data_IF_047857866729
#
_entry.id   IF_047857866729
#
_cell.length_a   1.000
_cell.length_b   1.000
_cell.length_c   1.000
_cell.angle_alpha   90.00
_cell.angle_beta   90.00
_cell.angle_gamma   90.00
#
_symmetry.space_group_name_H-M   'P 1'
#
loop_
_entity.id
_entity.type
_entity.pdbx_description
1 polymer ?
#
# COMPACT_ATOMS: atom_id res chain seq x y z
N UNK A 1 -33.69 -18.55 44.53
CA UNK A 1 -32.93 -17.51 43.62
C UNK A 1 -32.30 -17.99 42.64
N UNK A 2 -32.07 -19.18 42.21
CA UNK A 2 -30.92 -20.12 41.45
C UNK A 2 -31.32 -20.38 39.94
N UNK A 3 -33.08 -20.34 39.71
CA UNK A 3 -33.62 -21.03 38.92
C UNK A 3 -33.87 -19.94 37.76
N UNK A 4 -34.07 -18.76 38.08
CA UNK A 4 -34.25 -17.62 37.09
C UNK A 4 -33.39 -17.27 36.57
N UNK A 5 -31.87 -17.33 36.79
CA UNK A 5 -31.15 -16.89 36.01
C UNK A 5 -30.40 -17.98 35.05
N UNK A 6 -30.44 -19.79 35.41
CA UNK A 6 -30.17 -20.38 34.01
C UNK A 6 -31.16 -20.01 33.05
N UNK A 7 -32.41 -19.73 33.01
CA UNK A 7 -33.34 -19.44 32.10
C UNK A 7 -33.29 -18.29 31.35
N UNK A 8 -32.56 -17.20 32.01
CA UNK A 8 -32.48 -15.84 30.88
C UNK A 8 -31.03 -16.22 30.52
N UNK A 9 -30.30 -16.93 30.99
CA UNK A 9 -28.86 -17.59 30.15
C UNK A 9 -29.22 -18.43 28.82
N UNK A 10 -30.24 -19.03 28.89
CA UNK A 10 -30.87 -20.17 27.63
C UNK A 10 -31.58 -19.17 26.98
N UNK A 11 -32.02 -18.36 26.97
CA UNK A 11 -32.88 -17.53 26.12
C UNK A 11 -32.35 -16.57 25.60
N UNK A 12 -30.85 -16.44 25.68
CA UNK A 12 -29.84 -15.35 25.18
C UNK A 12 -29.24 -16.15 24.41
N UNK A 13 -29.07 -17.68 24.07
CA UNK A 13 -28.36 -18.40 23.14
C UNK A 13 -29.59 -18.33 21.83
N UNK A 14 -30.50 -18.28 21.54
CA UNK A 14 -31.30 -18.31 20.21
C UNK A 14 -31.30 -17.20 19.83
N UNK A 15 -30.62 -16.51 20.00
CA UNK A 15 -30.53 -14.96 18.42
C UNK A 15 -29.24 -15.30 17.60
N UNK A 16 -29.19 -16.80 17.35
CA UNK A 16 -28.08 -16.75 16.32
C UNK A 16 -29.14 -16.64 15.03
N UNK A 17 -29.01 -15.40 14.74
CA UNK A 17 -30.22 -14.90 13.25
C UNK A 17 -29.52 -16.29 12.20
N UNK A 18 -29.89 -17.19 11.54
CA UNK A 18 -29.80 -17.85 10.57
C UNK A 18 -29.58 -17.19 8.96
N UNK A 19 -28.14 -16.87 9.13
CA UNK A 19 -27.99 -16.01 7.71
C UNK A 19 -28.93 -16.91 6.51
N UNK A 20 -29.97 -16.30 6.37
CA UNK A 20 -30.50 -16.88 4.97
C UNK A 20 -29.75 -16.55 4.22
N UNK A 21 -29.20 -17.60 3.23
CA UNK A 21 -28.23 -17.35 2.12
C UNK A 21 -29.26 -18.14 0.40
N UNK A 22 -29.09 -16.81 0.52
CA UNK A 22 -30.02 -15.96 -0.80
C UNK A 22 -29.46 -16.43 -2.50
N UNK A 23 -29.79 -16.83 -2.98
CA UNK A 23 -29.56 -16.87 -4.54
C UNK A 23 -29.58 -15.80 -5.13
N UNK A 24 -29.14 -15.05 -6.28
CA UNK A 24 -29.16 -14.06 -7.16
C UNK A 24 -28.76 -14.16 -8.34
N UNK A 25 -29.25 -14.38 -9.71
CA UNK A 25 -28.55 -14.06 -11.14
C UNK A 25 -27.58 -13.46 -10.88
N UNK A 26 -26.35 -13.54 -10.96
CA UNK A 26 -25.35 -12.86 -11.46
C UNK A 26 -25.61 -11.36 -12.51
N UNK A 27 -26.44 -12.15 -13.63
CA UNK A 27 -26.57 -10.65 -14.24
C UNK A 27 -27.99 -9.67 -14.13
N UNK A 28 -27.97 -9.58 -13.08
CA UNK A 28 -29.14 -9.11 -12.61
C UNK A 28 -28.63 -7.82 -11.48
N UNK A 29 -27.40 -8.29 -10.92
CA UNK A 29 -26.71 -7.35 -9.91
C UNK A 29 -26.09 -6.34 -10.87
N UNK A 30 -26.68 -5.15 -10.59
CA UNK A 30 -26.09 -3.60 -11.20
C UNK A 30 -24.90 -3.23 -10.58
N UNK A 31 -24.72 -3.52 -9.15
CA UNK A 31 -23.78 -2.79 -8.29
C UNK A 31 -23.12 -3.59 -6.92
N UNK A 32 -22.15 -3.66 -7.28
CA UNK A 32 -21.39 -3.98 -5.38
C UNK A 32 -20.82 -3.32 -4.90
N UNK A 33 -21.23 -3.26 -4.01
CA UNK A 33 -19.84 -2.08 -3.24
C UNK A 33 -19.07 -3.31 -2.07
N UNK A 34 -17.36 -2.67 -2.25
CA UNK A 34 -16.71 -4.18 -1.47
C UNK A 34 -16.05 -2.72 -0.66
N UNK A 35 -15.58 -3.41 0.51
CA UNK A 35 -14.94 -2.95 1.87
C UNK A 35 -13.60 -3.41 2.18
N UNK A 36 -12.74 -2.81 2.49
CA UNK A 36 -11.08 -3.35 3.13
C UNK A 36 -11.40 -3.84 4.33
N UNK A 37 -11.22 -4.96 5.00
CA UNK A 37 -11.22 -5.74 6.11
C UNK A 37 -12.37 -6.37 6.31
N UNK A 38 -13.37 -6.44 5.24
CA UNK A 38 -14.83 -6.98 5.34
C UNK A 38 -14.49 -8.42 4.67
N UNK A 39 -15.16 -9.57 4.85
CA UNK A 39 -14.78 -10.85 4.34
C UNK A 39 -16.13 -11.14 3.60
N UNK A 40 -16.20 -11.83 2.41
CA UNK A 40 -17.66 -12.22 1.53
C UNK A 40 -18.39 -13.18 2.60
N UNK A 41 -19.57 -13.68 1.98
CA UNK A 41 -20.58 -14.42 2.86
C UNK A 41 -19.64 -16.22 2.12
N UNK A 42 -19.86 -17.23 2.25
CA UNK A 42 -19.35 -18.63 1.80
C UNK A 42 -20.55 -19.18 2.14
N UNK A 43 -20.62 -20.31 1.23
CA UNK A 43 -21.51 -21.54 1.61
C UNK A 43 -20.74 -22.75 1.24
N UNK A 44 -20.49 -23.01 0.12
CA UNK A 44 -19.56 -23.87 -0.90
C UNK A 44 -17.89 -24.09 -0.39
N UNK A 45 -17.56 -22.59 -0.55
CA UNK A 45 -16.10 -22.37 -0.48
C UNK A 45 -16.09 -21.08 0.60
N UNK A 46 -14.93 -21.04 1.17
CA UNK A 46 -14.54 -19.96 2.41
C UNK A 46 -14.80 -18.86 1.56
N UNK A 47 -15.08 -18.35 2.87
CA UNK A 47 -15.51 -17.01 2.50
C UNK A 47 -13.76 -16.03 2.46
N UNK A 48 -13.77 -15.10 1.42
CA UNK A 48 -12.51 -14.53 0.98
C UNK A 48 -12.59 -12.98 1.18
N UNK A 49 -11.68 -11.92 1.58
CA UNK A 49 -11.71 -10.83 1.79
C UNK A 49 -12.55 -10.46 0.71
N UNK A 50 -12.73 -9.18 0.51
CA UNK A 50 -13.95 -8.41 -0.33
C UNK A 50 -12.97 -7.71 -1.22
N UNK A 51 -11.82 -6.99 -0.39
CA UNK A 51 -10.77 -6.46 -1.72
C UNK A 51 -9.88 -6.95 -1.30
N UNK A 52 -8.92 -7.29 -2.47
CA UNK A 52 -7.55 -8.85 -2.06
C UNK A 52 -6.99 -7.86 -3.92
N UNK A 53 -5.70 -7.25 -2.97
CA UNK A 53 -4.49 -6.47 -4.38
C UNK A 53 -3.55 -8.18 -4.38
N UNK A 54 -3.55 -8.28 -5.38
CA UNK A 54 -3.22 -9.58 -6.23
C UNK A 54 -2.13 -9.31 -6.80
N UNK A 55 -1.88 -8.19 -7.50
CA UNK A 55 -0.59 -7.79 -8.45
C UNK A 55 -0.82 -5.88 -8.44
N UNK A 56 0.31 -5.52 -9.61
CA UNK A 56 0.92 -4.43 -9.91
C UNK A 56 1.91 -3.95 -9.28
N UNK A 57 2.61 -3.14 -10.29
CA UNK A 57 4.06 -2.39 -9.91
C UNK A 57 3.67 -1.16 -8.69
N UNK A 58 2.82 -0.85 -8.63
CA UNK A 58 2.13 0.05 -7.10
C UNK A 58 2.18 -0.61 -5.90
N UNK A 59 1.55 -2.18 -6.26
CA UNK A 59 1.72 -3.14 -5.10
C UNK A 59 2.18 -2.70 -3.64
N UNK A 60 3.85 -2.82 -3.87
CA UNK A 60 4.28 -2.81 -2.22
C UNK A 60 4.43 -1.14 -1.60
N UNK A 61 4.22 -0.62 -2.70
CA UNK A 61 4.80 1.05 -2.11
C UNK A 61 3.09 1.47 -1.71
N UNK A 62 1.80 0.78 -2.12
CA UNK A 62 0.73 0.93 -1.87
C UNK A 62 0.39 0.48 -0.17
N UNK A 63 1.06 -0.57 -0.23
CA UNK A 63 0.76 -1.31 0.93
C UNK A 63 1.49 -0.91 2.25
N UNK A 64 2.59 -0.06 1.81
CA UNK A 64 3.54 0.64 2.58
C UNK A 64 3.10 2.16 2.98
N UNK A 65 2.22 2.72 2.54
CA UNK A 65 1.49 3.90 2.37
C UNK A 65 0.34 3.87 3.29
N UNK A 66 -0.21 2.80 2.84
CA UNK A 66 -1.61 2.59 3.25
C UNK A 66 -2.51 3.21 2.95
N UNK A 67 -1.91 3.13 1.21
CA UNK A 67 -2.83 4.25 0.39
C UNK A 67 -3.78 2.92 -0.64
N UNK A 68 -3.96 1.73 0.20
CA UNK A 68 -4.96 1.09 -0.78
C UNK A 68 -6.27 1.28 -0.65
N UNK A 69 -7.11 1.45 -1.85
CA UNK A 69 -8.87 1.58 -1.29
C UNK A 69 -9.19 1.07 0.11
N UNK A 70 -10.37 1.89 0.79
CA UNK A 70 -11.05 1.44 1.60
C UNK A 70 -12.32 0.67 1.27
N UNK A 71 -12.71 1.85 -0.17
CA UNK A 71 -14.13 1.28 -0.61
C UNK A 71 -13.78 0.93 -2.23
N UNK A 72 -13.98 0.13 -2.79
CA UNK A 72 -14.62 0.16 -4.04
C UNK A 72 -16.06 -0.16 -4.78
N UNK A 73 -16.48 0.56 -5.75
CA UNK A 73 -17.61 -0.23 -6.07
C UNK A 73 -17.71 -0.94 -7.53
N UNK A 74 -18.40 -1.40 -7.86
CA UNK A 74 -18.26 -1.96 -8.99
C UNK A 74 -19.53 -2.33 -9.91
N UNK A 75 -19.53 -1.41 -11.26
CA UNK A 75 -20.99 -1.53 -12.06
C UNK A 75 -21.05 -2.43 -13.05
N UNK A 76 -21.78 -3.26 -12.73
CA UNK A 76 -22.56 -4.29 -14.33
C UNK A 76 -22.55 -3.59 -15.34
N UNK A 77 -21.71 -3.84 -16.19
CA UNK A 77 -21.59 -3.36 -17.50
C UNK A 77 -22.19 -3.64 -18.80
N UNK A 78 -23.08 -5.02 -18.39
CA UNK A 78 -23.50 -6.24 -19.35
C UNK A 78 -22.40 -7.12 -19.78
N UNK A 79 -22.91 -8.11 -20.24
CA UNK A 79 -22.20 -9.36 -20.54
C UNK A 79 -21.76 -9.43 -22.40
N UNK A 80 -20.50 -10.24 -21.62
CA UNK A 80 -19.68 -10.37 -22.76
C UNK A 80 -20.35 -11.47 -24.02
N UNK A 81 -21.54 -11.99 -23.26
CA UNK A 81 -21.72 -13.68 -23.98
C UNK A 81 -21.25 -14.65 -22.97
N UNK A 82 -20.12 -14.62 -22.39
CA UNK A 82 -20.04 -15.54 -21.31
C UNK A 82 -20.39 -15.83 -19.96
N UNK A 83 -19.97 -14.06 -19.48
CA UNK A 83 -19.76 -13.72 -18.31
C UNK A 83 -19.75 -11.93 -17.57
N UNK A 84 -20.65 -11.46 -16.96
CA UNK A 84 -20.17 -10.11 -16.59
C UNK A 84 -19.13 -9.57 -16.29
N UNK A 85 -18.95 -8.07 -17.05
CA UNK A 85 -18.01 -7.21 -17.17
C UNK A 85 -18.16 -6.13 -16.10
N UNK A 86 -17.48 -5.93 -15.04
CA UNK A 86 -17.69 -4.84 -14.60
C UNK A 86 -16.56 -3.56 -14.61
N UNK A 87 -17.03 -2.64 -14.60
CA UNK A 87 -16.49 -1.44 -14.34
C UNK A 87 -16.29 -0.94 -12.50
N UNK A 88 -15.41 -1.23 -12.23
CA UNK A 88 -14.76 -1.20 -10.24
C UNK A 88 -14.26 0.41 -10.41
N UNK A 89 -15.18 1.23 -9.66
CA UNK A 89 -14.41 2.47 -9.09
C UNK A 89 -13.87 2.53 -8.05
N UNK A 90 -12.81 3.37 -7.56
CA UNK A 90 -11.92 3.53 -6.10
C UNK A 90 -11.32 4.66 -5.74
N UNK A 91 -11.54 5.47 -4.76
CA UNK A 91 -10.48 7.17 -4.89
C UNK A 91 -8.99 6.50 -4.22
N UNK A 92 -8.38 7.11 -5.20
CA UNK A 92 -6.84 6.55 -4.87
C UNK A 92 -6.39 7.76 -4.59
N UNK A 93 -5.10 7.76 -3.86
CA UNK A 93 -3.88 9.15 -3.88
C UNK A 93 -3.34 8.63 -5.60
N UNK A 94 -3.35 10.34 -6.14
CA UNK A 94 -2.55 10.62 -7.50
C UNK A 94 -1.37 9.59 -7.98
N UNK A 95 -0.83 8.90 -6.89
CA UNK A 95 0.54 8.40 -7.06
C UNK A 95 0.25 6.55 -7.57
N UNK A 96 -1.04 6.70 -7.64
CA UNK A 96 -1.57 5.09 -7.86
C UNK A 96 -3.03 5.23 -8.55
N UNK A 97 -3.07 4.41 -9.74
CA UNK A 97 -4.29 4.18 -9.99
C UNK A 97 -4.63 2.34 -10.26
N UNK A 98 -6.25 2.21 -10.12
CA UNK A 98 -6.78 0.56 -10.26
C UNK A 98 -5.81 0.26 -11.64
N UNK A 99 -5.55 -0.92 -12.01
CA UNK A 99 -4.78 -1.68 -12.83
C UNK A 99 -6.19 -2.87 -13.46
N UNK A 100 -6.08 -4.09 -13.37
CA UNK A 100 -6.61 -5.36 -13.70
C UNK A 100 -7.79 -5.34 -12.63
N UNK A 101 -9.19 -5.58 -12.73
CA UNK A 101 -10.48 -6.09 -11.39
C UNK A 101 -11.11 -7.11 -12.02
N UNK A 102 -10.96 -7.90 -11.30
CA UNK A 102 -11.75 -9.24 -11.73
C UNK A 102 -12.63 -9.22 -10.35
N UNK A 103 -14.17 -9.83 -10.46
CA UNK A 103 -15.22 -9.73 -9.47
C UNK A 103 -15.04 -11.16 -9.20
N UNK A 104 -14.86 -12.02 -8.10
CA UNK A 104 -14.49 -13.45 -7.76
C UNK A 104 -15.88 -13.75 -6.73
N UNK A 105 -16.95 -14.01 -7.65
CA UNK A 105 -18.22 -14.46 -7.20
C UNK A 105 -18.67 -16.17 -6.73
N UNK A 106 -19.09 -16.54 -5.75
CA UNK A 106 -19.31 -18.09 -5.39
C UNK A 106 -20.82 -18.51 -6.04
N UNK A 107 -20.15 -19.31 -6.99
CA UNK A 107 -21.87 -20.22 -7.83
C UNK A 107 -22.54 -20.77 -6.75
N UNK A 108 -23.99 -20.70 -6.54
CA UNK A 108 -24.70 -21.25 -6.01
C UNK A 108 -24.56 -22.32 -5.57
N UNK A 109 -25.01 -23.62 -7.00
CA UNK A 109 -24.96 -25.51 -6.61
C UNK A 109 -23.83 -25.74 -7.19
N UNK A 110 -22.88 -24.87 -7.88
CA UNK A 110 -21.99 -25.73 -8.63
C UNK A 110 -21.04 -24.41 -9.15
N UNK A 111 -19.51 -24.07 -9.36
CA UNK A 111 -18.53 -23.51 -9.45
C UNK A 111 -19.19 -21.90 -11.05
N UNK A 112 -19.84 -22.83 -11.78
CA UNK A 112 -20.15 -22.10 -13.20
C UNK A 112 -21.61 -21.58 -12.91
N UNK A 113 -22.48 -21.69 -12.13
CA UNK A 113 -23.72 -21.67 -11.46
C UNK A 113 -24.09 -20.36 -11.93
N UNK A 114 -24.87 -19.74 -12.87
CA UNK A 114 -25.74 -18.28 -13.18
C UNK A 114 -25.99 -17.88 -12.26
N UNK A 115 -26.47 -18.60 -11.20
CA UNK A 115 -26.73 -18.05 -9.82
C UNK A 115 -25.71 -17.57 -9.34
N UNK A 116 -25.60 -16.87 -8.16
CA UNK A 116 -24.38 -16.77 -7.29
C UNK A 116 -24.64 -16.51 -5.83
N UNK A 117 -24.28 -17.16 -4.92
CA UNK A 117 -24.61 -16.61 -3.36
C UNK A 117 -24.42 -15.01 -3.12
N UNK A 118 -25.55 -14.44 -2.28
CA UNK A 118 -25.51 -12.86 -2.28
C UNK A 118 -24.74 -13.02 -1.50
N UNK A 119 -24.07 -11.55 -1.61
CA UNK A 119 -22.83 -11.01 -0.28
C UNK A 119 -21.21 -12.25 -0.56
N UNK A 120 -21.61 -13.07 -1.85
CA UNK A 120 -20.45 -13.95 -1.81
C UNK A 120 -19.11 -13.41 -2.87
N UNK A 121 -19.91 -12.30 -3.46
CA UNK A 121 -18.69 -11.54 -4.44
C UNK A 121 -17.59 -10.62 -3.57
N UNK A 122 -16.11 -10.92 -4.09
CA UNK A 122 -15.12 -10.15 -4.18
C UNK A 122 -14.16 -9.51 -4.88
N UNK A 123 -13.05 -8.69 -5.13
CA UNK A 123 -12.56 -7.90 -6.09
C UNK A 123 -11.47 -8.49 -5.96
N UNK A 124 -10.99 -8.73 -6.60
CA UNK A 124 -8.94 -9.22 -6.97
C UNK A 124 -8.50 -7.65 -8.02
N UNK A 125 -8.04 -6.98 -7.38
CA UNK A 125 -7.52 -6.07 -8.32
C UNK A 125 -5.80 -5.87 -8.45
N UNK A 126 -5.14 -5.25 -9.18
CA UNK A 126 -4.12 -4.46 -9.53
C UNK A 126 -3.99 -3.69 -8.93
N UNK A 127 -3.45 -2.42 -8.70
CA UNK A 127 -2.13 -1.18 -8.15
C UNK A 127 -1.24 -1.26 -9.33
N UNK A 128 -1.38 0.17 -10.18
CA UNK A 128 -0.47 0.17 -10.80
C UNK A 128 0.19 1.62 -10.51
N UNK A 129 1.24 2.05 -10.66
CA UNK A 129 2.22 3.25 -10.34
C UNK A 129 1.70 4.52 -11.18
N UNK A 130 1.25 5.47 -11.25
CA UNK A 130 1.38 6.81 -11.90
C UNK A 130 2.23 7.50 -12.34
N UNK A 131 2.38 7.91 -13.57
CA UNK A 131 3.83 8.60 -13.20
C UNK A 131 4.52 9.40 -12.00
N UNK A 132 3.42 10.03 -11.13
CA UNK A 132 3.94 10.78 -10.03
C UNK A 132 4.51 9.41 -8.81
N UNK A 133 3.52 8.89 -9.13
CA UNK A 133 4.21 7.40 -8.22
C UNK A 133 5.39 6.90 -8.85
N UNK A 134 5.78 6.77 -10.10
CA UNK A 134 6.91 6.28 -10.37
C UNK A 134 7.83 7.43 -9.78
N UNK A 135 8.14 8.53 -9.44
CA UNK A 135 9.52 9.92 -9.30
C UNK A 135 8.76 9.02 -7.55
N UNK A 136 8.11 8.71 -6.87
CA UNK A 136 7.71 8.93 -5.55
C UNK A 136 8.96 7.61 -5.26
N UNK A 137 8.46 6.39 -6.16
CA UNK A 137 9.48 5.36 -5.66
C UNK A 137 11.07 5.31 -6.27
N UNK A 138 11.18 6.10 -7.30
CA UNK A 138 13.18 6.20 -7.39
C UNK A 138 13.69 7.05 -5.82
N UNK A 139 12.42 8.32 -5.37
CA UNK A 139 13.09 8.78 -4.38
C UNK A 139 13.33 8.36 -2.79
N UNK A 140 12.59 7.37 -2.61
CA UNK A 140 12.36 6.46 -2.06
C UNK A 140 13.71 5.20 -1.76
N UNK A 141 13.90 4.73 -3.02
CA UNK A 141 15.54 4.12 -3.28
C UNK A 141 17.03 4.81 -3.00
N UNK A 142 16.83 6.30 -3.15
CA UNK A 142 18.31 6.87 -3.44
C UNK A 142 18.55 7.62 -1.49
N UNK A 143 17.40 7.54 -0.91
CA UNK A 143 17.49 7.38 1.07
C UNK A 143 18.75 6.58 1.45
N UNK A 144 19.49 5.49 0.68
CA UNK A 144 20.25 4.67 1.57
C UNK A 144 21.46 5.52 1.31
N UNK A 145 21.67 6.19 2.53
CA UNK A 145 22.63 6.74 3.08
C UNK A 145 24.22 5.82 2.79
N UNK A 146 25.45 6.35 3.13
CA UNK A 146 26.71 5.51 3.33
C UNK A 146 26.02 4.40 4.61
N UNK A 147 26.40 2.89 4.07
CA UNK A 147 26.08 2.32 5.13
C UNK A 147 27.28 2.24 6.02
N UNK A 148 26.66 1.36 7.54
CA UNK A 148 27.71 2.09 8.70
C UNK A 148 29.13 1.90 8.41
N UNK A 149 29.09 0.03 7.53
CA UNK A 149 30.44 0.08 7.07
C UNK A 149 30.94 0.86 6.02
N UNK A 150 30.76 1.31 5.52
CA UNK A 150 31.60 2.45 4.23
C UNK A 150 31.93 3.82 5.30
N UNK A 151 31.05 4.16 6.34
CA UNK A 151 31.46 5.10 7.68
C UNK A 151 33.09 4.48 8.55
N UNK A 152 32.70 2.95 9.13
CA UNK A 152 33.88 1.99 9.70
C UNK A 152 35.20 2.09 8.76
N UNK A 153 35.04 1.49 7.22
CA UNK A 153 36.01 1.79 6.76
C UNK A 153 36.98 2.98 6.64
N UNK A 154 36.14 4.04 5.86
CA UNK A 154 36.86 5.48 6.09
C UNK A 154 36.97 5.86 7.66
N UNK A 155 36.92 5.88 8.67
CA UNK A 155 37.37 6.14 9.44
C UNK A 155 38.87 5.07 9.82
N UNK A 156 38.92 4.00 9.83
CA UNK A 156 39.48 2.70 9.98
C UNK A 156 40.79 3.22 8.88
N UNK A 157 40.35 3.80 7.68
CA UNK A 157 41.41 4.13 6.98
C UNK A 157 42.39 5.48 7.22
N UNK A 158 41.06 6.50 7.89
CA UNK A 158 41.76 7.99 8.61
C UNK A 158 43.04 7.20 9.69
N UNK A 159 42.25 6.70 10.41
CA UNK A 159 43.38 6.33 11.53
C UNK A 159 44.60 5.54 11.00
N UNK A 160 44.40 4.60 10.19
CA UNK A 160 45.83 3.74 9.63
C UNK A 160 46.85 4.68 8.85
N UNK A 161 46.18 5.96 8.46
CA UNK A 161 47.38 6.79 7.64
C UNK A 161 47.50 7.82 8.35
N UNK A 162 46.95 7.93 9.65
CA UNK A 162 47.56 9.02 11.10
C UNK A 162 48.11 8.08 11.47
N UNK A 163 48.45 6.72 11.74
CA UNK A 163 49.64 6.07 12.60
C UNK A 163 50.86 6.01 11.67
N UNK A 164 51.04 6.24 10.15
CA UNK A 164 52.05 6.26 9.56
C UNK A 164 52.67 7.37 9.52
N UNK A 165 52.76 8.60 9.46
CA UNK A 165 53.28 9.91 9.94
C UNK A 165 53.59 10.11 11.36
N UNK A 166 54.70 9.42 11.84
CA UNK A 166 54.97 9.39 13.02
C UNK A 166 57.15 9.56 12.63
N UNK A 167 57.37 11.12 13.00
CA UNK A 167 58.62 10.90 13.36
C UNK A 167 59.18 12.47 12.78
N UNK A 168 59.72 13.59 12.92
CA UNK A 168 60.73 14.19 12.38
C UNK A 168 60.68 15.47 13.32
N UNK A 169 60.77 16.01 14.42
CA UNK A 169 61.56 17.09 14.91
C UNK A 169 61.93 18.49 14.10
N UNK A 170 61.21 19.10 15.03
CA UNK A 170 62.25 20.52 15.67
C UNK A 170 62.41 21.87 14.24
N UNK A 171 61.39 22.97 14.17
CA UNK A 171 61.93 24.01 14.38
C UNK A 171 61.50 25.04 13.85
N UNK A 172 61.00 25.94 15.02
CA UNK A 172 60.72 27.75 15.27
C UNK A 172 60.74 28.23 13.58
N UNK A 173 59.85 28.89 13.59
CA UNK A 173 59.49 30.38 12.68
C UNK A 173 58.24 30.01 11.71
N UNK A 174 57.41 31.12 12.43
CA UNK A 174 56.75 32.59 11.87
C UNK A 174 56.53 31.76 10.48
N UNK A 175 55.32 31.90 10.10
CA UNK A 175 54.23 32.10 8.61
C UNK A 175 53.25 32.08 9.01
N UNK A 176 52.21 33.35 8.67
CA UNK A 176 51.23 34.04 9.09
C UNK A 176 50.53 32.48 8.61
N UNK A 177 48.92 32.34 8.31
CA UNK A 177 47.77 31.22 7.35
C UNK A 177 47.96 31.31 6.18
N UNK A 178 48.22 30.01 5.54
CA UNK A 178 48.81 30.40 3.95
C UNK A 178 47.38 30.51 3.41
N UNK A 179 46.98 30.71 2.50
CA UNK A 179 45.98 30.87 1.22
C UNK A 179 44.92 29.18 1.59
N UNK A 180 46.01 28.52 1.27
CA UNK A 180 45.11 26.67 1.51
C UNK A 180 43.89 27.04 2.47
N UNK A 181 44.77 26.92 4.16
CA UNK A 181 44.01 26.90 5.15
C UNK A 181 42.18 27.97 4.93
N UNK A 182 42.46 29.05 4.70
CA UNK A 182 41.19 29.62 4.22
C UNK A 182 39.95 29.14 3.18
N UNK A 183 40.69 28.75 1.93
CA UNK A 183 40.14 27.75 0.87
C UNK A 183 39.35 26.43 1.49
N UNK A 184 39.83 25.75 2.21
CA UNK A 184 39.20 24.77 2.64
C UNK A 184 38.44 24.97 3.93
N UNK A 185 38.77 26.19 4.94
CA UNK A 185 37.40 26.54 5.81
C UNK A 185 36.25 27.37 5.22
N UNK A 186 36.83 27.83 3.75
CA UNK A 186 35.28 28.62 3.38
C UNK A 186 34.36 27.56 2.94
N UNK A 187 35.20 26.79 2.13
CA UNK A 187 33.69 25.71 1.70
C UNK A 187 32.83 25.23 2.64
N UNK A 188 33.35 24.31 3.88
CA UNK A 188 32.47 24.29 4.84
C UNK A 188 31.10 25.16 5.16
N UNK A 189 32.02 26.72 5.86
CA UNK A 189 31.03 27.38 6.12
C UNK A 189 29.66 27.50 4.57
N UNK A 190 30.32 27.70 3.33
CA UNK A 190 28.95 27.90 2.69
C UNK A 190 28.40 26.96 1.88
N UNK A 191 28.53 25.69 2.72
CA UNK A 191 27.75 24.39 2.66
C UNK A 191 26.95 24.32 3.83
N UNK A 192 27.14 25.16 4.83
CA UNK A 192 25.64 25.33 6.18
C UNK A 192 24.79 25.85 6.34
N UNK A 193 24.96 26.94 4.97
CA UNK A 193 23.64 28.29 5.00
C UNK A 193 22.78 27.64 3.82
N UNK A 194 22.67 26.58 2.96
CA UNK A 194 21.64 26.09 2.68
C UNK A 194 20.33 26.07 3.67
N UNK A 195 19.85 27.03 4.32
CA UNK A 195 18.49 26.94 4.98
C UNK A 195 18.06 25.32 4.40
N UNK A 196 17.81 24.59 5.27
CA UNK A 196 17.11 23.58 5.49
C UNK A 196 15.82 24.55 5.22
N UNK A 197 15.37 25.00 4.04
CA UNK A 197 13.81 24.84 3.99
C UNK A 197 12.92 23.88 4.42
N UNK A 198 12.92 23.40 5.71
CA UNK A 198 11.83 22.70 5.95
C UNK A 198 10.76 23.17 5.02
N UNK A 199 10.65 22.50 4.10
CA UNK A 199 9.14 22.14 3.25
C UNK A 199 8.27 21.56 4.49
N UNK A 200 7.43 22.14 4.94
CA UNK A 200 6.79 22.04 6.12
C UNK A 200 5.82 21.05 5.30
N UNK A 201 5.90 19.73 5.66
CA UNK A 201 4.95 19.17 5.81
C UNK A 201 3.48 20.11 6.25
N UNK A 202 3.24 20.96 5.56
CA UNK A 202 2.08 21.59 5.68
C UNK A 202 1.02 20.10 4.79
N UNK A 203 0.38 19.68 5.58
CA UNK A 203 -0.68 19.03 5.63
C UNK A 203 -1.32 19.02 3.96
N UNK A 204 -0.65 18.82 2.68
CA UNK A 204 -1.05 18.63 1.67
C UNK A 204 -2.01 17.24 1.64
N UNK A 205 -3.56 17.63 1.90
CA UNK A 205 -4.58 16.58 1.74
C UNK A 205 -3.53 15.82 0.74
N UNK A 206 -3.84 14.69 0.96
CA UNK A 206 -3.33 13.78 -0.15
C UNK A 206 -4.23 13.65 -1.51
N UNK A 207 -4.04 14.45 -2.58
CA UNK A 207 -5.10 14.64 -3.56
C UNK A 207 -5.69 13.30 -4.13
N UNK A 208 -6.43 12.99 -3.75
CA UNK A 208 -6.95 12.09 -4.59
C UNK A 208 -8.08 11.90 -5.51
N UNK A 209 -7.86 10.95 -6.10
CA UNK A 209 -8.82 11.13 -7.72
C UNK A 209 -9.61 9.47 -7.48
N UNK A 210 -10.81 9.61 -8.67
CA UNK A 210 -11.73 8.72 -8.78
C UNK A 210 -10.83 7.49 -9.85
N UNK A 211 -10.11 6.64 -9.90
CA UNK A 211 -9.46 5.64 -10.67
C UNK A 211 -10.96 4.49 -11.06
N UNK A 212 -10.64 4.27 -12.21
CA UNK A 212 -11.40 2.89 -12.66
C UNK A 212 -11.05 2.25 -13.46
N UNK A 213 -10.81 0.72 -12.86
CA UNK A 213 -10.66 -0.28 -13.32
C UNK A 213 -12.19 -1.52 -14.32
N UNK A 214 -11.15 -2.01 -15.30
CA UNK A 214 -12.16 -2.96 -15.89
C UNK A 214 -11.86 -4.21 -16.02
N UNK A 215 -12.62 -5.41 -16.00
CA UNK A 215 -11.96 -6.61 -15.81
C UNK A 215 -13.46 -7.52 -15.45
N UNK A 216 -13.42 -9.02 -15.72
CA UNK A 216 -14.46 -9.26 -15.78
C UNK A 216 -14.94 -10.51 -14.77
N UNK A 217 -15.41 -11.63 -14.83
CA UNK A 217 -16.34 -11.72 -13.54
C UNK A 217 -15.43 -13.54 -13.40
N UNK A 218 -14.77 -13.75 -12.14
CA UNK A 218 -14.25 -15.01 -12.18
C UNK A 218 -15.44 -15.72 -11.04
N UNK A 219 -15.57 -17.23 -11.81
CA UNK A 219 -16.16 -18.21 -10.65
C UNK A 219 -15.40 -19.28 -9.99
N UNK A 220 -15.72 -18.92 -8.53
CA UNK A 220 -15.43 -20.33 -7.25
C UNK A 220 -16.14 -21.40 -6.83
#
# INVERSE_FOLDING_TARGET
MTFTWKMLFFMCIMAAGEATHTRVLLGDIHTITLKSGESTAGMRTSPIPQLNCVGGNGRTLAHRKGALPSVVQCQNQGSDGTDVQWACTAELDTAFRLGVTDVACEGYEYPNDPYVLTGSCGLEFTIELTPEGHQLSRQSTSSSGPSVGGIVFLVGLVLLCGCLGGDGTRSTRNSGPGFWSGAAMGSWAASSGRSYRSSGYGGGGARSYRSTGFGGTKRR
#
